data_IF_609221094147
#
_entry.id   IF_609221094147
#
_cell.length_a   1.000
_cell.length_b   1.000
_cell.length_c   1.000
_cell.angle_alpha   90.00
_cell.angle_beta   90.00
_cell.angle_gamma   90.00
#
_symmetry.space_group_name_H-M   'P 1'
#
loop_
_entity.id
_entity.type
_entity.pdbx_description
1 polymer ?
#
# COMPACT_ATOMS: atom_id res chain seq x y z
N UNK A 1 31.64 -11.02 1.85
CA UNK A 1 30.24 -10.24 2.62
C UNK A 1 28.98 -9.95 2.32
N UNK A 2 27.61 -10.39 3.49
CA UNK A 2 26.08 -10.54 3.39
C UNK A 2 25.63 -9.42 3.91
N UNK A 3 24.97 -8.81 3.67
CA UNK A 3 24.25 -7.72 4.66
C UNK A 3 22.52 -8.71 5.37
N UNK A 4 22.42 -8.54 6.09
CA UNK A 4 21.18 -9.01 6.56
C UNK A 4 20.48 -7.80 7.01
N UNK A 5 18.85 -8.43 6.17
CA UNK A 5 17.74 -7.40 6.14
C UNK A 5 16.58 -8.05 6.53
N UNK A 6 16.41 -7.53 7.38
CA UNK A 6 14.78 -8.04 8.12
C UNK A 6 13.69 -7.51 7.53
N UNK A 7 12.85 -8.44 7.38
CA UNK A 7 11.82 -8.00 5.92
C UNK A 7 10.47 -8.85 6.73
N UNK A 8 10.22 -8.15 7.75
CA UNK A 8 8.90 -8.68 8.61
C UNK A 8 7.55 -8.38 7.19
N UNK A 9 6.35 -9.43 7.52
CA UNK A 9 5.38 -9.23 6.69
C UNK A 9 4.39 -7.83 5.69
N UNK A 10 4.42 -7.62 4.89
CA UNK A 10 3.91 -6.29 4.46
C UNK A 10 2.02 -6.31 4.41
N UNK A 11 1.15 -5.35 4.95
CA UNK A 11 0.03 -5.56 4.94
C UNK A 11 -0.70 -4.75 3.83
N UNK A 12 -0.96 -5.05 2.57
CA UNK A 12 -1.55 -4.70 1.55
C UNK A 12 -2.88 -3.68 1.99
N UNK A 13 -2.96 -2.32 1.85
CA UNK A 13 -4.19 -1.34 2.31
C UNK A 13 -4.80 -0.63 1.89
N UNK A 14 -4.35 -0.69 0.32
CA UNK A 14 -5.30 0.16 -0.65
C UNK A 14 -4.36 -0.14 -2.07
N UNK A 15 -5.34 0.12 -3.46
CA UNK A 15 -4.59 0.31 -4.51
C UNK A 15 -5.08 2.12 -4.91
N UNK A 16 -3.97 1.87 -6.11
CA UNK A 16 -3.64 3.59 -6.67
C UNK A 16 -3.63 2.48 -8.21
N UNK A 17 -4.72 3.35 -8.85
CA UNK A 17 -4.63 3.30 -10.47
C UNK A 17 -4.20 4.09 -10.72
N UNK A 18 -3.58 4.41 -11.68
CA UNK A 18 -3.00 4.98 -13.14
C UNK A 18 -3.12 5.13 -14.62
N UNK A 19 -3.65 6.27 -14.72
CA UNK A 19 -3.93 6.68 -16.07
C UNK A 19 -2.71 6.74 -16.91
N UNK A 20 -2.50 7.10 -18.04
CA UNK A 20 -1.20 7.60 -18.90
C UNK A 20 -1.92 8.64 -19.74
N UNK A 21 -1.08 9.97 -19.94
CA UNK A 21 -1.77 11.54 -20.22
C UNK A 21 -0.56 11.77 -20.88
N UNK A 22 -0.37 12.43 -21.87
CA UNK A 22 0.51 12.73 -22.77
C UNK A 22 1.82 13.49 -21.34
N UNK A 23 1.68 13.98 -20.49
CA UNK A 23 2.50 14.28 -19.59
C UNK A 23 3.39 13.22 -18.65
N UNK A 24 2.72 11.91 -18.55
CA UNK A 24 3.07 11.21 -18.14
C UNK A 24 1.76 10.17 -17.49
N UNK A 25 2.54 8.96 -16.49
CA UNK A 25 1.27 8.71 -15.29
C UNK A 25 0.52 9.58 -14.52
N UNK A 26 -0.69 9.78 -14.61
CA UNK A 26 -0.99 10.61 -13.42
C UNK A 26 -1.78 9.51 -12.48
N UNK A 27 -2.26 9.81 -11.56
CA UNK A 27 -3.00 9.23 -10.23
C UNK A 27 -4.47 9.08 -10.59
N UNK A 28 -5.09 8.56 -11.07
CA UNK A 28 -6.48 8.48 -10.98
C UNK A 28 -7.68 8.27 -10.18
N UNK A 29 -7.62 6.82 -9.25
CA UNK A 29 -8.31 6.67 -8.02
C UNK A 29 -7.49 6.22 -7.34
N UNK A 30 -7.72 5.95 -6.15
CA UNK A 30 -6.92 5.81 -4.97
C UNK A 30 -8.40 4.45 -3.99
N UNK A 31 -8.14 3.52 -3.67
CA UNK A 31 -9.26 2.99 -3.01
C UNK A 31 -8.68 2.42 -1.78
N UNK A 32 -9.02 2.50 -0.48
CA UNK A 32 -8.20 2.33 1.12
C UNK A 32 -9.15 0.40 1.01
N UNK A 33 -8.26 0.16 2.01
CA UNK A 33 -8.94 -1.23 3.12
C UNK A 33 -10.32 -0.30 3.46
N UNK A 34 -11.30 -1.34 4.28
CA UNK A 34 -11.97 -1.11 5.38
C UNK A 34 -11.71 -0.90 6.83
N UNK A 35 -10.66 -1.88 7.10
CA UNK A 35 -9.69 -2.33 8.34
C UNK A 35 -8.40 -1.32 7.82
N UNK A 36 -8.22 -0.60 9.18
CA UNK A 36 -6.50 -0.11 8.74
C UNK A 36 -6.16 -0.38 10.43
N UNK A 37 -5.06 -0.71 10.18
CA UNK A 37 -4.22 -0.59 11.31
C UNK A 37 -3.69 0.68 11.85
N UNK A 38 -3.79 1.03 13.01
CA UNK A 38 -3.33 2.12 13.93
C UNK A 38 -1.85 2.44 13.49
N UNK A 39 -0.83 1.38 13.72
CA UNK A 39 0.52 1.82 12.75
C UNK A 39 0.25 2.23 11.34
N UNK A 40 -0.37 1.78 10.10
CA UNK A 40 -0.81 2.55 9.06
C UNK A 40 -1.52 4.00 9.57
N UNK A 41 -2.22 4.34 10.54
CA UNK A 41 -2.59 5.17 10.68
C UNK A 41 -2.14 6.69 11.49
N UNK A 42 -1.19 5.93 11.70
CA UNK A 42 0.30 6.86 12.73
C UNK A 42 1.07 7.76 11.62
N UNK A 43 1.28 6.45 10.05
CA UNK A 43 1.76 7.53 8.98
C UNK A 43 0.98 8.98 8.84
N UNK A 44 -0.34 9.07 8.89
CA UNK A 44 -1.08 10.27 8.43
C UNK A 44 -1.12 11.34 9.52
N UNK A 45 -0.41 11.27 10.67
CA UNK A 45 -0.04 12.15 12.05
C UNK A 45 1.18 12.13 12.15
N UNK A 46 2.10 13.73 12.25
CA UNK A 46 3.02 14.12 12.89
C UNK A 46 2.94 13.88 14.41
N UNK A 47 1.97 14.49 15.11
CA UNK A 47 2.03 13.82 16.94
C UNK A 47 0.91 13.01 17.00
N UNK A 48 1.40 11.31 16.83
CA UNK A 48 -0.23 10.44 16.91
C UNK A 48 -0.50 10.64 18.71
N UNK A 49 0.45 11.00 19.32
CA UNK A 49 -0.68 11.19 20.90
C UNK A 49 -1.23 12.35 21.18
N UNK A 50 -1.43 13.57 20.44
CA UNK A 50 -1.71 14.77 20.86
C UNK A 50 -3.03 14.95 19.77
N UNK A 51 -3.02 13.78 19.04
CA UNK A 51 -4.12 14.30 17.73
C UNK A 51 -5.82 13.22 18.21
N UNK A 52 -6.49 13.68 17.70
CA UNK A 52 -7.34 12.93 17.41
C UNK A 52 -8.13 11.59 16.55
N UNK A 53 -6.99 11.05 16.04
CA UNK A 53 -6.88 9.68 15.10
C UNK A 53 -8.29 9.50 14.58
N UNK A 54 -8.54 10.31 14.02
CA UNK A 54 -9.78 10.16 12.97
C UNK A 54 -9.64 9.85 11.50
N UNK A 55 -7.90 10.05 10.83
CA UNK A 55 -7.68 9.26 9.98
C UNK A 55 -8.15 7.97 9.29
N UNK A 56 -8.95 7.74 8.33
CA UNK A 56 -10.11 7.18 7.53
C UNK A 56 -11.17 6.78 8.24
N UNK A 57 -11.91 7.34 9.30
CA UNK A 57 -12.77 6.87 10.10
C UNK A 57 -13.92 7.27 9.74
N UNK A 58 -14.10 7.95 8.66
CA UNK A 58 -15.53 8.43 7.47
C UNK A 58 -14.90 7.10 6.64
N UNK A 59 -14.05 6.82 5.78
CA UNK A 59 -14.00 5.75 4.59
C UNK A 59 -14.20 4.76 5.38
N UNK A 60 -13.74 4.51 6.18
CA UNK A 60 -14.21 2.45 6.91
C UNK A 60 -15.66 2.36 6.96
N UNK A 61 -16.16 3.97 7.58
CA UNK A 61 -18.17 3.73 7.41
C UNK A 61 -18.49 3.37 5.86
N UNK A 62 -17.89 4.17 4.80
CA UNK A 62 -18.36 3.77 3.44
C UNK A 62 -18.35 2.61 3.01
N UNK A 63 -17.64 1.92 3.50
CA UNK A 63 -17.43 0.05 3.57
C UNK A 63 -18.55 -0.03 3.59
N UNK A 64 -19.04 -0.20 5.08
CA UNK A 64 -20.34 -0.20 5.96
C UNK A 64 -21.74 -0.04 4.84
N UNK A 65 -21.68 1.01 4.36
CA UNK A 65 -22.65 1.85 3.70
C UNK A 65 -22.90 1.29 2.60
N UNK A 66 -24.23 0.61 2.43
CA UNK A 66 -24.85 0.14 0.46
C UNK A 66 -24.35 1.22 -0.62
N UNK A 67 -24.93 2.62 -0.04
CA UNK A 67 -24.38 3.64 -1.35
C UNK A 67 -22.80 3.25 -1.51
N UNK A 68 -22.26 3.43 -0.12
CA UNK A 68 -20.70 3.45 -0.10
C UNK A 68 -19.74 2.29 -1.03
N UNK A 69 -20.55 1.24 -0.87
CA UNK A 69 -20.10 0.15 -1.27
C UNK A 69 -20.24 0.20 -2.73
N UNK A 70 -21.79 0.52 -3.06
CA UNK A 70 -21.60 1.42 -4.94
C UNK A 70 -20.71 2.05 -5.64
N UNK A 71 -20.28 2.88 -4.43
CA UNK A 71 -19.41 3.95 -5.21
C UNK A 71 -18.29 3.00 -5.26
N UNK A 72 -18.02 2.51 -4.33
CA UNK A 72 -16.40 1.42 -4.33
C UNK A 72 -16.08 0.83 -5.59
N UNK A 73 -17.55 -0.13 -6.02
CA UNK A 73 -17.32 -0.96 -7.24
C UNK A 73 -17.38 -0.42 -8.31
N UNK A 74 -18.13 0.63 -8.28
CA UNK A 74 -18.03 2.02 -9.59
C UNK A 74 -16.45 2.06 -9.45
N UNK A 75 -15.99 2.76 -8.54
CA UNK A 75 -14.08 3.14 -8.76
C UNK A 75 -13.47 1.99 -9.06
N UNK A 76 -13.92 0.85 -8.49
CA UNK A 76 -12.77 -0.50 -9.32
C UNK A 76 -13.17 -0.51 -10.75
N UNK A 77 -14.63 -0.81 -11.37
CA UNK A 77 -14.85 -0.55 -12.63
C UNK A 77 -14.01 0.67 -13.25
N UNK A 78 -14.16 1.69 -12.74
CA UNK A 78 -13.50 2.38 -13.43
C UNK A 78 -11.95 3.15 -13.53
N UNK A 79 -10.99 1.97 -12.53
CA UNK A 79 -10.38 1.41 -12.19
C UNK A 79 -9.95 0.59 -13.76
N UNK A 80 -10.50 -0.61 -14.14
CA UNK A 80 -10.27 -1.50 -15.02
C UNK A 80 -10.33 -0.99 -16.07
N UNK A 81 -11.53 0.06 -16.57
CA UNK A 81 -12.02 0.73 -17.62
C UNK A 81 -10.69 1.51 -18.45
N UNK A 82 -9.76 2.24 -17.07
CA UNK A 82 -9.08 3.71 -17.51
C UNK A 82 -7.63 3.32 -16.96
N UNK A 83 -7.76 2.93 -16.29
CA UNK A 83 -6.38 2.52 -15.40
C UNK A 83 -5.20 1.75 -16.78
N UNK A 84 -4.15 2.20 -16.63
CA UNK A 84 -3.14 1.33 -17.66
C UNK A 84 -2.49 0.56 -16.54
N UNK A 85 -2.03 1.27 -15.60
CA UNK A 85 -0.96 0.82 -14.39
C UNK A 85 -1.86 0.93 -13.28
N UNK A 86 -1.72 -0.24 -12.55
CA UNK A 86 -2.35 -0.15 -11.30
C UNK A 86 -0.93 -0.79 -10.03
N UNK A 87 -0.94 -0.31 -8.97
CA UNK A 87 0.00 -0.23 -7.76
C UNK A 87 -0.81 -0.36 -6.87
N UNK A 88 -0.36 -0.90 -5.77
CA UNK A 88 -0.49 -1.76 -4.34
C UNK A 88 0.10 -0.78 -3.10
N UNK A 89 -0.67 0.20 -2.30
CA UNK A 89 -0.63 0.33 -1.16
C UNK A 89 -0.55 -0.57 -0.08
N UNK A 90 0.87 -0.49 0.25
CA UNK A 90 1.65 -2.03 1.06
C UNK A 90 2.12 -1.25 2.33
N UNK A 91 1.68 -1.15 3.72
CA UNK A 91 2.76 -1.44 4.74
C UNK A 91 3.59 -2.06 5.53
N UNK A 92 4.52 -1.71 5.76
CA UNK A 92 5.68 -2.44 6.99
C UNK A 92 4.83 -2.76 7.93
N UNK A 93 5.30 -3.17 8.93
CA UNK A 93 4.61 -4.06 10.26
C UNK A 93 5.77 -3.74 11.15
N UNK A 94 6.15 -2.39 11.87
CA UNK A 94 7.03 -2.04 12.43
C UNK A 94 7.43 -2.37 13.53
N UNK A 95 5.61 -2.95 15.08
CA UNK A 95 5.74 -3.32 15.98
C UNK A 95 6.32 -5.30 16.05
N UNK A 96 6.41 -5.40 15.10
CA UNK A 96 7.12 -6.87 14.71
C UNK A 96 9.10 -6.96 14.88
N UNK A 97 9.33 -5.46 14.97
CA UNK A 97 10.62 -5.23 14.93
C UNK A 97 10.82 -4.92 16.76
N UNK A 98 11.92 -5.65 16.97
CA UNK A 98 12.83 -4.63 17.78
C UNK A 98 13.05 -3.08 18.07
N UNK A 99 12.58 -2.49 17.13
CA UNK A 99 12.58 -0.94 17.04
C UNK A 99 11.62 -0.30 18.23
N UNK A 100 12.26 0.99 18.32
CA UNK A 100 10.98 1.87 18.88
C UNK A 100 10.23 2.68 17.93
N UNK A 101 10.64 2.54 16.94
CA UNK A 101 9.84 3.15 15.66
C UNK A 101 8.60 2.11 15.66
N UNK A 102 7.21 2.97 16.05
CA UNK A 102 6.09 2.42 16.04
C UNK A 102 5.25 3.00 14.76
N UNK A 103 5.79 3.76 13.57
CA UNK A 103 5.20 4.17 12.72
C UNK A 103 5.22 3.37 11.47
N UNK A 104 4.41 2.93 10.80
CA UNK A 104 4.65 2.00 9.86
C UNK A 104 5.13 3.04 8.27
N UNK A 105 5.80 2.20 7.82
CA UNK A 105 6.81 2.52 6.27
C UNK A 105 5.58 2.03 5.23
N UNK A 106 4.79 4.03 4.76
CA UNK A 106 3.78 3.51 3.41
C UNK A 106 4.55 3.18 2.14
N UNK A 107 4.79 2.42 1.15
CA UNK A 107 4.44 2.15 -0.25
C UNK A 107 4.08 1.62 -1.37
N UNK A 108 4.26 2.26 -2.76
CA UNK A 108 3.52 1.96 -3.40
C UNK A 108 3.97 0.92 -4.46
N UNK A 109 3.95 -0.71 -4.72
CA UNK A 109 4.25 -1.36 -5.32
C UNK A 109 3.39 -1.89 -6.45
N UNK A 110 3.89 -1.69 -7.59
CA UNK A 110 3.35 -1.99 -9.04
C UNK A 110 3.38 -3.04 -9.15
N UNK A 111 1.75 -3.42 -9.74
CA UNK A 111 1.46 -4.95 -9.72
C UNK A 111 1.61 -4.64 -11.72
N UNK A 112 2.79 -6.58 -11.84
CA UNK A 112 3.07 -6.84 -12.99
C UNK A 112 2.12 -8.16 -13.39
N UNK A 113 2.31 -8.34 -14.71
CA UNK A 113 1.66 -9.73 -15.24
C UNK A 113 0.43 -9.19 -15.05
N UNK A 114 -0.62 -9.96 -16.23
CA UNK A 114 -2.30 -10.45 -16.78
C UNK A 114 -2.60 -9.15 -17.37
N UNK A 115 -3.96 -8.84 -17.39
CA UNK A 115 -4.72 -8.24 -17.69
C UNK A 115 -4.99 -6.97 -16.64
N UNK A 116 -5.19 -5.56 -17.01
CA UNK A 116 -5.71 -4.56 -16.26
C UNK A 116 -6.59 -5.29 -14.87
N UNK A 117 -7.95 -5.97 -15.54
CA UNK A 117 -8.89 -6.26 -14.56
C UNK A 117 -8.15 -7.61 -13.64
N UNK A 118 -7.76 -8.23 -14.00
CA UNK A 118 -6.47 -9.29 -13.24
C UNK A 118 -5.66 -9.04 -12.17
N UNK A 119 -5.31 -7.83 -12.61
CA UNK A 119 -4.48 -6.86 -11.82
C UNK A 119 -5.41 -6.56 -10.13
N UNK A 120 -6.71 -5.62 -10.73
CA UNK A 120 -7.58 -4.76 -9.74
C UNK A 120 -8.07 -6.21 -8.85
N UNK A 121 -8.30 -6.69 -9.61
CA UNK A 121 -9.36 -8.20 -8.86
C UNK A 121 -8.34 -8.97 -7.25
N UNK A 122 -6.77 -8.86 -8.05
CA UNK A 122 -6.09 -9.36 -7.65
C UNK A 122 -5.70 -8.72 -6.16
N UNK A 123 -5.64 -7.62 -6.41
CA UNK A 123 -5.65 -6.59 -5.37
C UNK A 123 -6.66 -6.18 -4.86
N UNK A 124 -7.96 -6.08 -5.22
CA UNK A 124 -9.06 -6.29 -4.41
C UNK A 124 -9.07 -7.85 -3.31
N UNK A 125 -8.86 -9.06 -3.27
CA UNK A 125 -8.57 -10.08 -3.20
C UNK A 125 -7.48 -9.90 -1.97
N UNK A 126 -6.37 -9.15 -2.43
CA UNK A 126 -5.35 -8.76 -1.23
C UNK A 126 -5.42 -7.89 -0.48
N UNK A 127 -6.70 -6.62 -0.27
CA UNK A 127 -6.82 -6.00 0.73
C UNK A 127 -6.89 -6.80 2.09
N UNK A 128 -6.05 -5.81 3.18
CA UNK A 128 -6.01 -6.68 4.31
C UNK A 128 -5.12 -7.98 4.60
N UNK A 129 -4.40 -8.55 3.93
CA UNK A 129 -4.09 -9.13 3.68
C UNK A 129 -2.26 -9.18 3.91
N UNK A 130 -1.50 -10.50 4.02
CA UNK A 130 -0.34 -10.01 4.75
C UNK A 130 0.33 -11.01 3.34
N UNK A 131 1.48 -10.09 3.03
CA UNK A 131 2.30 -10.38 1.70
C UNK A 131 3.64 -10.28 2.10
N UNK A 132 4.25 -12.45 2.38
CA UNK A 132 5.62 -11.98 2.91
C UNK A 132 6.53 -12.12 1.85
N UNK A 133 8.01 -11.56 1.86
CA UNK A 133 8.86 -11.41 1.33
C UNK A 133 9.18 -12.32 0.07
N UNK A 134 8.83 -13.88 0.63
CA UNK A 134 9.26 -15.02 -0.20
C UNK A 134 8.09 -15.55 -1.46
N UNK A 135 6.68 -14.75 -1.40
CA UNK A 135 5.96 -14.63 -2.29
C UNK A 135 6.21 -13.86 -3.48
N UNK A 136 7.42 -12.67 -3.14
CA UNK A 136 7.91 -11.57 -4.12
C UNK A 136 8.92 -12.20 -4.69
N UNK A 137 9.84 -12.73 -3.97
CA UNK A 137 11.40 -12.61 -4.83
C UNK A 137 11.61 -14.23 -4.46
N UNK A 138 12.61 -14.73 -5.63
CA UNK A 138 12.88 -15.85 -5.64
C UNK A 138 14.91 -15.91 -4.79
N UNK A 139 14.51 -17.40 -4.26
CA UNK A 139 15.99 -17.71 -3.79
C UNK A 139 17.04 -17.51 -5.52
N UNK A 140 18.00 -16.86 -5.22
CA UNK A 140 19.02 -16.41 -6.09
C UNK A 140 18.93 -15.36 -6.84
N UNK A 141 17.80 -14.90 -6.87
CA UNK A 141 17.44 -13.85 -7.62
C UNK A 141 17.69 -12.27 -8.03
N UNK A 142 18.27 -12.02 -8.95
CA UNK A 142 18.92 -11.02 -8.56
C UNK A 142 18.32 -9.64 -8.66
N UNK A 143 18.29 -8.73 -7.24
CA UNK A 143 17.75 -7.91 -7.01
C UNK A 143 18.03 -6.78 -6.67
N UNK A 144 17.70 -5.47 -7.05
CA UNK A 144 18.19 -4.06 -6.86
C UNK A 144 17.80 -3.57 -5.32
N UNK A 145 18.88 -2.84 -4.56
CA UNK A 145 18.37 -2.31 -3.57
C UNK A 145 18.21 -0.44 -3.58
N UNK A 146 17.28 -0.17 -3.09
CA UNK A 146 17.02 1.24 -3.43
C UNK A 146 16.97 1.52 -1.84
N UNK A 147 17.95 2.84 -1.43
CA UNK A 147 18.23 2.97 0.54
C UNK A 147 18.62 4.17 0.35
N UNK A 148 18.27 4.62 1.55
CA UNK A 148 19.68 6.07 1.92
C UNK A 148 20.71 6.22 2.86
N UNK A 149 22.15 6.96 2.12
CA UNK A 149 23.64 6.61 2.95
C UNK A 149 23.62 6.58 4.04
N UNK A 150 24.53 6.35 5.44
CA UNK A 150 24.80 6.85 6.29
C UNK A 150 25.09 8.24 6.20
N UNK A 151 24.69 9.71 6.62
CA UNK A 151 24.82 11.16 6.66
C UNK A 151 25.83 11.28 7.77
N UNK A 152 26.93 11.91 6.70
CA UNK A 152 28.08 12.73 7.90
C UNK A 152 28.65 13.72 8.46
N UNK A 153 27.38 14.38 8.28
CA UNK A 153 27.27 16.08 8.61
C UNK A 153 28.50 16.99 8.48
N UNK A 154 28.34 17.59 8.67
CA UNK A 154 29.70 18.99 8.58
C UNK A 154 30.19 19.25 10.11
#
# INVERSE_FOLDING_TARGET
>A
AVTIVETPPMVVVGVVGYVSTPRGLRSFKTIFSEHMSDECKRRFYRNWYKSKKKAFTKYCKKWQDEEGKKQLEKDFSAMKKYCQVVRVIAHTQMRLLPLRQKKSHLMEVQLNGGTISDKVDWAREKLEQQVAVSAVFSQDEMIDVIGVTKGHGW
#
